data_IF_508659699174
#
_entry.id   IF_508659699174
#
_cell.length_a   1.000
_cell.length_b   1.000
_cell.length_c   1.000
_cell.angle_alpha   90.00
_cell.angle_beta   90.00
_cell.angle_gamma   90.00
#
_symmetry.space_group_name_H-M   'P 1'
#
loop_
_entity.id
_entity.type
_entity.pdbx_description
1 polymer ?
#
# COMPACT_ATOMS: atom_id res chain seq x y z
N UNK A 1 4.39 13.07 12.60
CA UNK A 1 3.97 12.00 12.36
C UNK A 1 3.64 11.23 13.31
N UNK A 2 2.89 11.15 14.08
CA UNK A 2 2.65 10.39 15.29
C UNK A 2 3.18 9.04 14.84
N UNK A 3 2.80 7.96 14.07
CA UNK A 3 3.22 6.56 13.61
C UNK A 3 4.49 6.46 13.89
N UNK A 4 5.58 7.62 12.95
CA UNK A 4 7.16 7.50 12.56
C UNK A 4 7.39 7.68 13.67
N UNK A 5 6.91 8.67 14.77
CA UNK A 5 7.58 8.44 16.20
C UNK A 5 7.66 7.93 16.86
N UNK A 6 5.78 6.87 17.07
CA UNK A 6 6.46 5.92 17.65
C UNK A 6 6.56 4.48 17.48
N UNK A 7 6.80 4.46 16.07
CA UNK A 7 7.68 3.01 15.73
C UNK A 7 9.13 3.20 15.45
N UNK A 8 9.35 4.52 15.01
CA UNK A 8 11.23 4.81 14.92
C UNK A 8 11.01 4.35 13.33
N UNK A 9 10.27 4.20 12.32
CA UNK A 9 10.18 3.65 10.96
C UNK A 9 9.74 4.78 9.89
N UNK A 10 10.24 4.83 8.92
CA UNK A 10 10.01 5.48 7.56
C UNK A 10 8.28 5.31 7.44
N UNK A 11 7.58 6.85 7.15
CA UNK A 11 6.83 6.46 7.04
C UNK A 11 6.25 7.29 5.96
N UNK A 12 5.88 6.61 4.82
CA UNK A 12 5.48 7.20 3.46
C UNK A 12 4.29 6.87 3.85
N UNK A 13 3.21 8.66 3.35
CA UNK A 13 2.27 8.69 3.13
C UNK A 13 1.91 8.96 1.41
N UNK A 14 0.78 7.81 0.77
CA UNK A 14 0.41 7.67 -0.31
C UNK A 14 -0.78 9.06 -0.62
N UNK A 15 -0.24 10.18 -1.42
CA UNK A 15 -1.53 11.01 -1.85
C UNK A 15 -2.07 10.27 -2.92
N UNK A 16 -3.36 9.10 -2.52
CA UNK A 16 -3.98 8.24 -3.64
C UNK A 16 -5.29 9.28 -4.25
N UNK A 17 -5.49 9.27 -5.49
CA UNK A 17 -6.22 9.88 -6.15
C UNK A 17 -7.73 9.30 -5.51
N UNK A 18 -8.36 10.46 -5.23
CA UNK A 18 -10.13 10.83 -4.47
C UNK A 18 -11.48 10.25 -5.50
N UNK A 19 -12.37 9.57 -4.81
CA UNK A 19 -13.82 9.63 -5.42
C UNK A 19 -14.36 10.98 -5.60
N UNK A 20 -14.94 11.67 -6.63
CA UNK A 20 -15.78 10.86 -7.22
C UNK A 20 -14.76 10.73 -8.61
N UNK A 21 -13.53 11.32 -9.28
CA UNK A 21 -12.76 11.49 -9.87
C UNK A 21 -12.13 9.42 -10.49
N UNK A 22 -11.99 9.01 -9.27
CA UNK A 22 -11.16 7.90 -9.65
C UNK A 22 -11.75 7.19 -8.80
N UNK A 23 -11.92 5.79 -9.46
CA UNK A 23 -13.00 4.33 -8.63
C UNK A 23 -11.93 3.59 -8.08
N UNK A 24 -12.50 2.63 -7.43
CA UNK A 24 -12.17 1.86 -6.43
C UNK A 24 -11.06 0.92 -6.85
N UNK A 25 -10.88 0.24 -8.11
CA UNK A 25 -9.83 -0.28 -8.60
C UNK A 25 -8.73 0.54 -8.98
N UNK A 26 -9.08 1.88 -9.25
CA UNK A 26 -7.71 2.62 -9.64
C UNK A 26 -7.25 3.33 -8.45
N UNK A 27 -7.66 3.52 -7.22
CA UNK A 27 -7.23 3.86 -6.04
C UNK A 27 -6.80 2.73 -5.38
N UNK A 28 -7.21 1.47 -5.32
CA UNK A 28 -6.43 0.36 -4.72
C UNK A 28 -5.22 0.10 -6.03
N UNK A 29 -4.88 0.51 -7.25
CA UNK A 29 -3.50 0.07 -8.05
C UNK A 29 -2.55 0.94 -8.13
N UNK A 30 -3.33 2.09 -7.42
CA UNK A 30 -2.21 3.29 -6.91
C UNK A 30 -1.32 2.81 -5.55
N UNK A 31 -2.36 2.52 -4.83
CA UNK A 31 -1.72 1.93 -3.44
C UNK A 31 -0.46 1.02 -4.02
N UNK A 32 -0.95 0.08 -4.44
CA UNK A 32 -0.34 -1.18 -4.85
C UNK A 32 1.23 -0.99 -5.78
N UNK A 33 0.77 0.19 -6.76
CA UNK A 33 2.35 0.67 -7.30
C UNK A 33 3.31 1.48 -6.37
N UNK A 34 2.90 2.15 -5.44
CA UNK A 34 4.01 2.14 -4.17
C UNK A 34 4.35 1.22 -3.74
N UNK A 35 3.92 0.23 -3.16
CA UNK A 35 4.56 -1.03 -2.29
C UNK A 35 5.61 -1.75 -4.01
N UNK A 36 5.09 -1.54 -5.62
CA UNK A 36 5.97 -2.42 -5.89
C UNK A 36 7.18 -1.31 -6.39
N UNK A 37 6.70 -0.12 -6.13
CA UNK A 37 8.26 0.74 -6.41
C UNK A 37 9.02 0.26 -4.99
N UNK A 38 8.73 0.63 -4.00
CA UNK A 38 9.62 0.08 -3.16
C UNK A 38 10.26 -1.22 -3.26
N UNK A 39 9.63 -2.36 -3.75
CA UNK A 39 9.85 -3.41 -3.97
C UNK A 39 11.28 -3.45 -5.08
N UNK A 40 10.93 -2.46 -6.22
CA UNK A 40 12.05 -2.43 -7.68
C UNK A 40 12.65 -1.76 -6.86
N UNK A 41 12.51 -0.56 -5.43
CA UNK A 41 14.15 -0.44 -5.20
C UNK A 41 14.73 -1.13 -4.00
N UNK A 42 14.59 -2.57 -3.70
CA UNK A 42 15.25 -3.41 -2.79
C UNK A 42 14.66 -3.97 -1.58
N UNK A 43 13.09 -3.04 -1.36
CA UNK A 43 12.77 -3.22 0.06
C UNK A 43 12.08 -4.46 -0.03
N UNK A 44 12.29 -5.55 0.97
CA UNK A 44 11.39 -6.95 0.97
C UNK A 44 9.83 -6.34 1.51
N UNK A 45 9.13 -7.23 0.91
CA UNK A 45 7.95 -7.19 0.90
C UNK A 45 7.49 -7.09 2.67
N UNK A 46 8.40 -8.38 3.52
CA UNK A 46 8.77 -8.47 4.91
C UNK A 46 8.92 -7.53 5.88
N UNK A 47 9.01 -6.43 4.93
CA UNK A 47 9.74 -5.34 5.64
C UNK A 47 8.73 -4.25 5.53
N UNK A 48 7.93 -4.44 4.88
CA UNK A 48 6.24 -3.28 4.35
C UNK A 48 4.96 -3.44 5.47
N UNK A 49 5.02 -2.41 6.23
CA UNK A 49 4.10 -2.31 7.02
C UNK A 49 2.76 -1.48 6.16
N UNK A 50 1.88 -1.43 6.13
CA UNK A 50 0.49 -1.00 5.67
C UNK A 50 -0.06 -0.56 7.15
N UNK A 51 -0.56 0.77 6.66
CA UNK A 51 -1.35 1.57 7.67
C UNK A 51 -2.86 2.37 7.11
N UNK A 52 -3.80 1.89 7.79
CA UNK A 52 -4.79 3.68 7.37
C UNK A 52 -5.95 3.81 8.58
N UNK A 53 -6.54 4.68 8.80
CA UNK A 53 -7.89 4.81 9.34
C UNK A 53 -8.94 5.51 8.89
N UNK A 54 -10.06 4.76 9.03
CA UNK A 54 -11.46 5.24 8.60
C UNK A 54 -11.84 4.24 7.26
N UNK A 55 -12.03 4.88 6.09
CA UNK A 55 -11.88 4.95 4.86
C UNK A 55 -10.56 4.42 4.32
N UNK A 56 -9.26 4.54 4.91
CA UNK A 56 -7.96 3.78 4.47
C UNK A 56 -7.50 3.31 5.26
N UNK A 57 -8.48 2.44 6.16
CA UNK A 57 -8.44 0.98 6.90
C UNK A 57 -8.70 0.13 5.81
N UNK A 58 -9.90 0.39 4.87
CA UNK A 58 -10.73 -0.57 4.49
C UNK A 58 -9.75 -0.34 2.82
N UNK A 59 -9.00 1.10 2.18
CA UNK A 59 -7.82 1.17 1.60
C UNK A 59 -7.00 -0.32 1.62
N UNK A 60 -6.38 0.05 2.90
CA UNK A 60 -5.44 -1.26 3.07
C UNK A 60 -5.87 -2.58 2.70
N UNK A 61 -6.85 -2.89 3.41
CA UNK A 61 -7.31 -3.96 3.38
C UNK A 61 -7.88 -4.82 2.35
N UNK A 62 -8.35 -4.02 1.27
CA UNK A 62 -8.28 -4.25 -0.17
C UNK A 62 -6.96 -4.19 -1.04
N UNK A 63 -5.93 -3.30 -1.18
CA UNK A 63 -5.39 -3.66 -1.81
C UNK A 63 -3.96 -4.78 -1.01
N UNK A 64 -4.29 -5.28 -0.16
CA UNK A 64 -3.84 -6.43 0.50
C UNK A 64 -4.19 -7.56 -0.26
N UNK A 65 -5.66 -7.79 -0.60
CA UNK A 65 -6.29 -8.51 -0.70
C UNK A 65 -6.22 -8.43 -2.44
N UNK A 66 -5.61 -7.39 -3.03
CA UNK A 66 -5.61 -7.84 -4.23
C UNK A 66 -4.32 -8.00 -5.13
N UNK A 67 -3.13 -7.68 -3.82
CA UNK A 67 -2.05 -7.87 -3.90
C UNK A 67 -2.01 -8.99 -4.11
N UNK A 68 -2.72 -9.81 -3.46
CA UNK A 68 -3.05 -11.54 -3.34
C UNK A 68 -3.35 -12.30 -4.37
N UNK A 69 -4.39 -11.57 -4.98
CA UNK A 69 -5.32 -12.30 -5.81
C UNK A 69 -4.35 -11.74 -7.36
N UNK A 70 -3.72 -10.91 -7.05
CA UNK A 70 -2.59 -10.59 -8.55
C UNK A 70 -1.57 -11.41 -8.18
N UNK A 71 -1.15 -12.12 -7.43
CA UNK A 71 -0.18 -12.94 -7.37
C UNK A 71 1.37 -12.35 -6.48
N UNK A 72 1.25 -10.98 -6.18
CA UNK A 72 2.25 -10.02 -6.37
C UNK A 72 3.63 -10.84 -5.37
N UNK A 73 2.82 -11.73 -4.11
CA UNK A 73 3.69 -13.05 -3.49
C UNK A 73 4.78 -13.09 -4.06
N UNK A 74 4.23 -14.05 -4.92
CA UNK A 74 4.43 -14.97 -5.60
C UNK A 74 5.36 -14.47 -7.16
N UNK A 75 5.29 -13.93 -7.43
CA UNK A 75 5.99 -13.29 -8.65
C UNK A 75 7.57 -13.65 -8.68
N UNK A 76 8.44 -14.25 -7.58
CA UNK A 76 9.91 -14.86 -7.77
C UNK A 76 9.84 -15.70 -7.54
N UNK A 77 9.69 -16.78 -8.54
CA UNK A 77 9.86 -18.35 -8.88
C UNK A 77 10.11 -18.53 -10.30
#
# INVERSE_FOLDING_TARGET
>A
MPMANATGLRVISVDYSLAPSSKWGEITSEVVSVIMALKDQGVSLDDIGMHGDSAGGGLVASSVLKMRDEGVDYLLL
#
